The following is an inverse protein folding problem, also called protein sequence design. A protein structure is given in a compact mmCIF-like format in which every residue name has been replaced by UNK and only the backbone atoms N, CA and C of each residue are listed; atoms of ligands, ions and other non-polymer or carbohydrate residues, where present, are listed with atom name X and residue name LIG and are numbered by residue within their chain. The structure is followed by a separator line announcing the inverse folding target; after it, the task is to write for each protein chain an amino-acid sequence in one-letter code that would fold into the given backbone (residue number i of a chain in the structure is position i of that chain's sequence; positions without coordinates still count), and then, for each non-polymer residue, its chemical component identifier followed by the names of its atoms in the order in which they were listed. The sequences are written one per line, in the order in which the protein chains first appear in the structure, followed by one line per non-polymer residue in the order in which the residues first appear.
data_IF_776462616094
#
_entry.id   IF_776462616094
#
_cell.length_a   1.000
_cell.length_b   1.000
_cell.length_c   1.000
_cell.angle_alpha   90.00
_cell.angle_beta   90.00
_cell.angle_gamma   90.00
#
_symmetry.space_group_name_H-M   'P 1'
#
loop_
_entity.id
_entity.type
_entity.pdbx_description
1 polymer ?
#
# COMPACT_ATOMS: atom_id res chain seq x y z
N UNK A 1 31.57 26.83 -52.75
CA UNK A 1 32.98 27.77 -52.31
C UNK A 1 32.43 28.99 -51.44
N UNK A 2 32.88 28.56 -49.74
CA UNK A 2 33.62 29.06 -49.44
C UNK A 2 33.35 30.35 -49.02
N UNK A 3 32.60 31.01 -47.27
CA UNK A 3 32.85 30.72 -46.33
C UNK A 3 33.54 32.20 -45.38
N UNK A 4 33.20 31.81 -44.17
CA UNK A 4 33.68 33.77 -43.59
C UNK A 4 32.90 35.01 -43.52
N UNK A 5 32.21 34.88 -42.57
CA UNK A 5 32.29 35.18 -41.26
C UNK A 5 32.80 36.47 -40.36
N UNK A 6 32.65 36.40 -39.11
CA UNK A 6 33.00 37.97 -38.46
C UNK A 6 31.84 39.14 -38.31
N UNK A 7 31.22 39.79 -37.38
CA UNK A 7 30.76 39.26 -35.53
C UNK A 7 30.41 40.33 -35.34
N UNK A 8 29.02 40.48 -34.57
CA UNK A 8 28.54 40.99 -33.72
C UNK A 8 28.59 42.44 -33.12
N UNK A 9 27.41 43.23 -32.34
CA UNK A 9 26.47 42.31 -31.09
C UNK A 9 25.01 43.59 -31.64
N UNK A 10 23.95 43.00 -31.59
CA UNK A 10 23.14 43.40 -29.99
C UNK A 10 21.67 42.79 -29.42
N UNK A 11 21.76 41.46 -29.08
CA UNK A 11 20.41 41.33 -28.49
C UNK A 11 20.24 41.38 -26.88
N UNK A 12 19.58 41.85 -26.51
CA UNK A 12 19.88 41.23 -25.11
C UNK A 12 18.75 41.86 -24.25
N UNK A 13 18.01 40.87 -23.77
CA UNK A 13 16.91 41.62 -22.78
C UNK A 13 15.77 40.72 -22.91
N UNK A 14 15.13 39.34 -23.07
CA UNK A 14 14.13 38.73 -22.90
C UNK A 14 14.07 37.00 -22.28
N UNK A 15 15.60 36.54 -22.10
CA UNK A 15 15.54 35.12 -21.92
C UNK A 15 16.43 34.55 -20.67
N UNK A 16 15.81 35.71 -19.59
CA UNK A 16 16.85 35.18 -18.04
C UNK A 16 15.17 34.89 -17.17
N UNK A 17 13.60 35.06 -17.13
CA UNK A 17 13.00 34.78 -16.72
C UNK A 17 12.64 33.04 -16.65
N UNK A 18 12.56 32.65 -17.49
CA UNK A 18 11.97 31.07 -17.55
C UNK A 18 13.20 30.08 -16.81
N UNK A 19 14.02 30.40 -16.98
CA UNK A 19 15.13 29.42 -16.58
C UNK A 19 15.16 29.28 -14.28
N UNK A 20 15.04 30.73 -13.96
CA UNK A 20 14.56 31.29 -12.67
C UNK A 20 12.94 30.15 -12.23
N UNK A 21 12.20 30.22 -12.76
CA UNK A 21 11.02 29.34 -12.56
C UNK A 21 10.87 28.13 -12.10
N UNK A 22 11.72 27.39 -13.25
CA UNK A 22 12.27 25.84 -13.53
C UNK A 22 12.98 25.15 -12.29
N UNK A 23 13.99 26.27 -11.65
CA UNK A 23 14.72 26.04 -11.04
C UNK A 23 14.61 25.90 -8.92
N UNK A 24 13.50 27.27 -9.10
CA UNK A 24 12.16 27.04 -7.91
C UNK A 24 11.73 26.14 -7.55
N UNK A 25 10.54 25.56 -9.01
CA UNK A 25 9.76 24.31 -8.92
C UNK A 25 10.62 22.75 -8.33
N UNK A 26 11.89 22.94 -8.59
CA UNK A 26 13.06 21.69 -8.37
C UNK A 26 13.46 22.02 -6.81
N UNK A 27 13.00 23.27 -6.03
CA UNK A 27 13.26 23.12 -4.93
C UNK A 27 12.82 23.61 -3.20
N UNK A 28 11.86 22.80 -3.97
CA UNK A 28 10.35 22.37 -2.95
C UNK A 28 9.96 21.23 -2.83
N UNK A 29 10.68 20.48 -3.42
CA UNK A 29 10.99 18.55 -2.88
C UNK A 29 11.40 18.68 -1.75
N UNK A 30 10.67 18.93 -0.64
CA UNK A 30 11.32 18.47 1.02
C UNK A 30 11.57 16.75 0.60
N UNK A 31 13.09 16.77 1.14
CA UNK A 31 13.49 15.52 0.62
C UNK A 31 12.80 14.11 1.58
N UNK A 32 12.40 14.46 2.99
CA UNK A 32 11.50 13.49 3.42
C UNK A 32 10.31 13.12 2.74
N UNK A 33 9.64 14.20 1.95
CA UNK A 33 8.63 13.46 1.00
C UNK A 33 8.90 12.53 0.27
N UNK A 34 9.91 12.48 -0.57
CA UNK A 34 9.94 11.64 -1.55
C UNK A 34 10.79 10.30 -0.93
N UNK A 35 11.10 9.98 0.13
CA UNK A 35 11.51 9.04 1.24
C UNK A 35 10.04 8.18 1.73
N UNK A 36 9.18 8.81 2.04
CA UNK A 36 8.32 8.47 2.02
C UNK A 36 7.53 7.53 0.86
N UNK A 37 7.55 8.03 -0.03
CA UNK A 37 7.12 7.65 -1.36
C UNK A 37 7.55 6.77 -1.93
N UNK A 38 9.04 6.72 -1.50
CA UNK A 38 9.84 5.56 -2.05
C UNK A 38 9.77 4.33 -0.78
N UNK A 39 9.44 4.87 0.31
CA UNK A 39 9.09 3.85 1.37
C UNK A 39 8.01 3.25 1.08
N UNK A 40 6.47 3.66 0.66
CA UNK A 40 5.45 3.32 0.16
C UNK A 40 5.14 2.27 -1.30
N UNK A 41 5.93 3.20 -2.11
CA UNK A 41 6.20 2.29 -3.27
C UNK A 41 6.78 0.68 -3.33
N UNK A 42 8.07 0.95 -2.40
CA UNK A 42 8.63 -0.90 -1.92
C UNK A 42 7.66 -1.45 -1.36
N UNK A 43 6.94 -1.12 -0.03
CA UNK A 43 5.59 -1.25 0.55
C UNK A 43 4.74 -2.25 -0.29
N UNK A 44 4.06 -1.65 -1.01
CA UNK A 44 3.34 -2.31 -2.11
C UNK A 44 4.25 -3.10 -3.33
N UNK A 45 5.23 -3.22 -3.83
CA UNK A 45 5.86 -3.94 -4.22
C UNK A 45 6.25 -5.22 -3.90
N UNK A 46 6.04 -5.20 -2.38
CA UNK A 46 6.15 -6.47 -1.45
C UNK A 46 5.13 -7.15 -1.32
N UNK A 47 4.06 -5.91 -1.21
CA UNK A 47 3.08 -7.03 -1.05
C UNK A 47 2.08 -7.51 -1.79
N UNK A 48 2.34 -6.96 -3.31
CA UNK A 48 2.48 -7.72 -4.31
C UNK A 48 3.35 -8.75 -4.73
N UNK A 49 4.53 -9.24 -4.80
CA UNK A 49 5.51 -10.26 -4.55
C UNK A 49 5.02 -10.93 -3.46
N UNK A 50 4.05 -10.88 -2.40
CA UNK A 50 4.14 -11.28 -1.35
C UNK A 50 2.96 -12.34 -1.81
N UNK A 51 1.71 -11.66 -2.35
CA UNK A 51 0.59 -12.16 -2.65
C UNK A 51 0.47 -13.08 -4.02
N UNK A 52 1.28 -12.65 -4.74
CA UNK A 52 1.26 -13.07 -6.43
C UNK A 52 2.42 -14.75 -6.00
N UNK A 53 2.91 -15.13 -4.81
CA UNK A 53 3.49 -16.32 -4.38
C UNK A 53 2.60 -17.28 -3.25
N UNK A 54 1.89 -16.22 -2.75
CA UNK A 54 0.46 -17.18 -1.26
C UNK A 54 -0.19 -17.67 -2.12
N UNK A 55 -1.13 -18.52 -1.42
CA UNK A 55 -2.38 -19.32 -1.77
C UNK A 55 -3.59 -18.03 -1.88
N UNK A 56 -4.54 -18.33 -2.49
CA UNK A 56 -5.59 -17.62 -3.17
C UNK A 56 -5.88 -16.68 -1.82
N UNK A 57 -6.62 -17.18 -0.68
CA UNK A 57 -7.13 -16.62 0.49
C UNK A 57 -5.87 -15.06 1.05
N UNK A 58 -4.85 -15.90 1.21
CA UNK A 58 -3.56 -15.45 1.78
C UNK A 58 -3.30 -14.08 1.13
N UNK A 59 -3.35 -14.36 -0.32
CA UNK A 59 -2.85 -13.49 -1.23
C UNK A 59 -4.16 -12.44 -1.41
N UNK A 60 -5.00 -12.81 -0.67
CA UNK A 60 -6.50 -11.89 -0.80
C UNK A 60 -6.51 -11.08 0.63
N UNK A 61 -6.05 -11.71 1.03
CA UNK A 61 -6.56 -10.71 3.14
C UNK A 61 -4.33 -9.86 3.08
N UNK A 62 -3.83 -10.52 2.31
CA UNK A 62 -2.68 -9.57 2.38
C UNK A 62 -2.50 -8.26 1.76
N UNK A 63 -3.50 -8.30 0.10
CA UNK A 63 -3.20 -6.81 -0.63
C UNK A 63 -5.15 -6.20 0.27
N UNK A 64 -5.66 -7.10 0.74
CA UNK A 64 -6.69 -6.00 1.01
C UNK A 64 -6.49 -5.57 3.06
N UNK A 65 -5.56 -5.95 3.76
CA UNK A 65 -5.50 -5.85 4.88
C UNK A 65 -4.46 -4.44 4.83
N UNK A 66 -3.55 -4.55 3.62
CA UNK A 66 -2.46 -3.18 3.41
C UNK A 66 -3.79 -2.22 2.72
N UNK A 67 -4.34 -2.19 1.79
CA UNK A 67 -5.05 -1.04 1.16
C UNK A 67 -6.24 -0.74 2.48
N UNK A 68 -6.50 -1.61 3.36
CA UNK A 68 -7.44 -0.63 4.58
C UNK A 68 -6.64 0.11 5.92
N UNK A 69 -5.78 -1.02 6.13
CA UNK A 69 -4.66 0.10 6.65
C UNK A 69 -3.97 1.51 5.55
N UNK A 70 -3.56 1.33 4.59
CA UNK A 70 -3.55 2.78 3.75
C UNK A 70 -4.49 3.62 3.90
N UNK A 71 -6.01 3.05 3.74
CA UNK A 71 -7.18 3.99 3.37
C UNK A 71 -7.11 4.86 5.04
N UNK A 72 -6.76 4.13 5.97
CA UNK A 72 -7.09 4.85 7.47
C UNK A 72 -6.28 5.85 7.70
N UNK A 73 -4.80 5.22 7.26
CA UNK A 73 -3.66 6.10 8.20
C UNK A 73 -2.85 7.16 6.59
N UNK A 74 -2.80 6.53 5.27
CA UNK A 74 -2.48 7.36 4.34
C UNK A 74 -2.93 9.14 4.36
N UNK A 75 -2.19 9.51 3.66
CA UNK A 75 -2.55 11.06 3.30
C UNK A 75 -3.59 11.09 2.65
N UNK A 76 -4.93 12.00 3.11
CA UNK A 76 -6.54 12.05 1.81
C UNK A 76 -5.32 12.62 1.09
N UNK A 77 -6.05 11.71 -0.44
CA UNK A 77 -5.76 12.04 -1.65
C UNK A 77 -4.64 11.77 -2.16
N UNK A 78 -3.19 11.90 -1.38
CA UNK A 78 -1.71 11.84 -2.24
C UNK A 78 -0.73 11.06 -2.52
N UNK A 79 -1.10 9.62 -2.23
CA UNK A 79 -0.73 8.45 -2.95
C UNK A 79 -0.86 7.07 -3.00
N UNK A 80 0.05 6.33 -3.40
CA UNK A 80 -0.26 5.07 -4.92
C UNK A 80 -1.83 4.62 -4.38
N UNK A 81 -2.49 4.23 -6.11
CA UNK A 81 -3.59 4.00 -5.45
C UNK A 81 -3.60 2.24 -5.12
N UNK A 82 -4.77 1.65 -4.35
CA UNK A 82 -4.64 0.61 -3.89
C UNK A 82 -4.36 -0.61 -4.71
N UNK A 83 -3.84 -1.48 -4.10
CA UNK A 83 -3.30 -2.65 -5.11
C UNK A 83 -4.64 -3.08 -5.57
N UNK A 84 -4.77 -3.26 -6.74
CA UNK A 84 -6.34 -4.02 -7.04
C UNK A 84 -5.63 -5.85 -7.31
N UNK A 85 -6.77 -6.10 -6.82
CA UNK A 85 -6.80 -7.93 -7.09
C UNK A 85 -6.77 -8.31 -8.63
N UNK A 86 -6.57 -7.46 -9.27
CA UNK A 86 -6.36 -8.17 -10.60
C UNK A 86 -4.98 -8.59 -10.66
N UNK A 87 -3.93 -8.25 -10.14
CA UNK A 87 -2.65 -8.68 -10.00
C UNK A 87 -2.38 -10.76 -9.77
N UNK A 88 -3.78 -10.75 -9.41
CA UNK A 88 -3.83 -12.68 -8.97
C UNK A 88 -4.38 -13.15 -10.36
N UNK A 89 -4.76 -12.24 -11.29
CA UNK A 89 -5.40 -13.03 -12.12
C UNK A 89 -4.76 -13.83 -13.36
N UNK A 90 -3.38 -13.72 -13.09
CA UNK A 90 -2.65 -14.96 -13.76
C UNK A 90 -2.91 -15.95 -13.30
N UNK A 91 -3.37 -16.63 -12.11
CA UNK A 91 -3.23 -17.62 -11.25
C UNK A 91 -4.83 -17.75 -11.27
N UNK A 92 -5.94 -16.93 -11.01
CA UNK A 92 -7.01 -17.19 -10.52
C UNK A 92 -7.89 -16.64 -11.02
N UNK A 93 -8.93 -17.35 -11.20
CA UNK A 93 -10.19 -16.76 -11.90
C UNK A 93 -11.09 -15.78 -11.06
N UNK A 94 -11.50 -14.71 -11.90
CA UNK A 94 -12.03 -13.20 -11.81
C UNK A 94 -13.25 -14.06 -10.17
N UNK A 95 -14.10 -15.10 -10.13
CA UNK A 95 -14.78 -15.54 -9.27
C UNK A 95 -14.39 -15.84 -8.39
N UNK A 96 -13.12 -16.68 -8.21
CA UNK A 96 -12.19 -16.95 -7.27
C UNK A 96 -11.61 -15.66 -6.15
N UNK A 97 -11.22 -15.00 -7.03
CA UNK A 97 -10.51 -13.58 -6.72
C UNK A 97 -11.51 -12.92 -5.59
N UNK A 98 -12.62 -12.72 -6.38
CA UNK A 98 -14.20 -12.03 -6.12
C UNK A 98 -14.24 -12.37 -4.40
N UNK A 99 -14.50 -14.35 -4.68
CA UNK A 99 -14.79 -14.80 -3.22
C UNK A 99 -13.82 -14.63 -2.46
N UNK A 100 -12.43 -14.71 -2.35
CA UNK A 100 -11.18 -14.42 -1.57
C UNK A 100 -11.45 -13.26 -1.47
N UNK A 101 -11.52 -11.98 -1.88
CA UNK A 101 -11.94 -10.42 -1.46
C UNK A 101 -12.76 -10.70 -0.21
N UNK A 102 -14.06 -11.25 -0.72
CA UNK A 102 -15.04 -11.56 0.69
C UNK A 102 -14.76 -12.00 1.61
N UNK A 103 -14.12 -13.43 1.84
CA UNK A 103 -13.91 -13.92 2.88
C UNK A 103 -12.62 -13.44 3.62
N UNK A 104 -11.54 -12.47 2.72
CA UNK A 104 -10.68 -11.71 3.45
C UNK A 104 -11.16 -10.28 4.03
N UNK A 105 -11.94 -9.95 3.73
CA UNK A 105 -12.66 -8.81 4.55
C UNK A 105 -13.34 -9.09 5.48
N UNK A 106 -14.40 -10.20 5.48
CA UNK A 106 -14.91 -10.47 6.46
C UNK A 106 -13.95 -11.10 7.79
N UNK A 107 -12.85 -11.71 7.64
CA UNK A 107 -11.67 -11.78 8.70
C UNK A 107 -11.18 -10.35 8.93
N UNK A 108 -11.41 -9.16 8.44
CA UNK A 108 -10.95 -8.01 8.61
C UNK A 108 -11.87 -7.35 9.15
N UNK A 109 -13.01 -7.51 9.27
CA UNK A 109 -13.88 -7.02 9.87
C UNK A 109 -14.09 -7.52 11.36
N UNK A 110 -13.79 -8.46 11.98
CA UNK A 110 -12.97 -9.37 13.34
C UNK A 110 -12.09 -8.83 13.73
N UNK A 111 -11.16 -8.09 13.27
CA UNK A 111 -10.11 -7.51 13.73
C UNK A 111 -10.35 -6.42 15.20
N UNK A 112 -11.36 -5.44 14.88
CA UNK A 112 -11.22 -4.95 15.74
C UNK A 112 -12.04 -5.67 17.28
N UNK A 113 -13.08 -6.59 17.30
CA UNK A 113 -13.70 -7.29 18.37
C UNK A 113 -12.52 -7.98 19.32
N UNK A 114 -11.46 -8.75 18.32
CA UNK A 114 -10.65 -9.65 18.14
C UNK A 114 -9.35 -8.75 18.85
N UNK A 115 -8.89 -7.51 18.77
CA UNK A 115 -8.32 -6.28 19.63
C UNK A 115 -8.67 -6.22 20.93
N UNK A 116 -10.03 -5.58 20.92
CA UNK A 116 -10.99 -5.64 22.37
C UNK A 116 -10.33 -7.18 23.25
N UNK A 117 -10.89 -8.42 22.85
CA UNK A 117 -10.97 -9.20 23.70
C UNK A 117 -9.07 -9.84 23.68
N UNK A 118 -8.40 -9.23 23.15
CA UNK A 118 -6.90 -9.46 23.38
C UNK A 118 -6.54 -8.11 24.44
N UNK A 119 -6.40 -7.17 24.11
CA UNK A 119 -6.07 -6.44 25.43
C UNK A 119 -6.97 -6.46 26.62
N UNK A 120 -7.85 -6.74 26.55
CA UNK A 120 -8.96 -7.08 27.96
C UNK A 120 -8.81 -8.29 28.56
N UNK A 121 -7.61 -9.13 28.09
CA UNK A 121 -7.15 -10.30 28.46
C UNK A 121 -8.10 -11.76 28.50
N UNK A 122 -9.32 -11.25 27.65
CA UNK A 122 -10.56 -12.11 27.59
C UNK A 122 -10.69 -13.58 27.56
N UNK A 123 -9.87 -13.60 26.35
CA UNK A 123 -9.03 -14.95 26.04
C UNK A 123 -7.89 -14.92 25.84
N UNK A 124 -7.19 -16.07 26.07
CA UNK A 124 -5.67 -16.28 25.59
C UNK A 124 -5.54 -16.31 24.21
N UNK A 125 -4.14 -16.00 23.63
CA UNK A 125 -3.88 -15.73 22.30
C UNK A 125 -4.44 -17.11 21.71
N UNK A 126 -3.94 -18.24 21.64
CA UNK A 126 -4.19 -19.40 21.42
C UNK A 126 -5.80 -19.46 21.12
N UNK A 127 -6.70 -18.94 22.45
CA UNK A 127 -7.63 -19.54 21.77
C UNK A 127 -9.17 -17.86 20.77
N UNK A 128 -7.94 -16.88 20.58
CA UNK A 128 -8.46 -16.06 19.80
C UNK A 128 -7.93 -16.64 18.29
N UNK A 129 -7.08 -17.12 18.16
CA UNK A 129 -6.61 -17.83 16.75
C UNK A 129 -7.74 -18.98 16.58
N UNK A 130 -7.88 -19.71 17.67
CA UNK A 130 -8.36 -21.23 16.97
C UNK A 130 -10.23 -20.72 16.64
N UNK A 131 -10.47 -19.30 17.56
CA UNK A 131 -12.03 -18.74 17.30
C UNK A 131 -11.79 -18.18 15.84
N UNK A 132 -10.85 -17.69 15.39
CA UNK A 132 -10.75 -17.17 13.42
C UNK A 132 -10.36 -18.45 13.26
N UNK A 133 -10.28 -19.17 13.80
CA UNK A 133 -9.80 -20.27 12.56
C UNK A 133 -11.20 -20.78 12.27
N UNK A 134 -12.06 -21.57 13.23
CA UNK A 134 -13.06 -22.04 13.37
C UNK A 134 -14.47 -21.05 12.47
N UNK A 135 -14.05 -19.66 12.32
CA UNK A 135 -14.93 -18.71 12.08
C UNK A 135 -14.93 -18.34 10.35
N UNK A 136 -13.48 -18.30 10.51
CA UNK A 136 -12.66 -18.10 8.97
C UNK A 136 -11.67 -19.29 8.33
N UNK A 137 -12.40 -20.15 7.70
CA UNK A 137 -11.40 -21.24 7.83
C UNK A 137 -10.49 -21.35 6.26
N UNK A 138 -9.22 -21.60 6.56
CA UNK A 138 -8.54 -21.69 5.22
C UNK A 138 -7.98 -20.65 4.92
N UNK A 139 -7.03 -19.58 5.69
CA UNK A 139 -6.01 -18.45 5.83
C UNK A 139 -5.28 -19.85 6.72
N UNK A 140 -3.98 -19.42 6.18
CA UNK A 140 -2.72 -19.35 7.45
C UNK A 140 -2.79 -18.85 8.76
N UNK A 141 -2.01 -19.75 9.30
CA UNK A 141 -1.77 -18.70 10.91
C UNK A 141 -1.22 -17.12 10.39
N UNK A 142 -0.67 -17.29 9.69
CA UNK A 142 0.10 -15.73 9.25
C UNK A 142 -1.19 -14.76 9.76
N UNK A 143 -1.81 -15.21 8.59
CA UNK A 143 -3.18 -14.07 8.61
C UNK A 143 -4.27 -14.20 9.89
N UNK A 144 -3.96 -15.22 10.65
CA UNK A 144 -5.02 -14.75 11.94
C UNK A 144 -4.05 -14.22 12.96
N UNK A 145 -2.86 -14.29 13.04
CA UNK A 145 -1.60 -13.31 13.60
C UNK A 145 -2.43 -11.72 13.66
N UNK A 146 -2.01 -11.77 11.88
CA UNK A 146 -1.68 -10.06 11.32
C UNK A 146 -3.13 -9.64 11.71
N UNK A 147 -4.02 -10.41 11.75
CA UNK A 147 -5.91 -9.86 11.90
C UNK A 147 -5.64 -9.36 13.24
N UNK A 148 -5.16 -10.41 14.78
CA UNK A 148 -5.29 -9.95 15.81
C UNK A 148 -4.08 -8.83 15.83
N UNK A 149 -3.74 -8.40 15.44
CA UNK A 149 -2.43 -7.53 15.83
C UNK A 149 -2.86 -6.31 15.16
N UNK A 150 -3.62 -5.91 14.02
CA UNK A 150 -4.18 -5.05 13.27
C UNK A 150 -5.57 -5.07 14.54
N UNK A 151 -6.39 -5.47 14.93
CA UNK A 151 -7.43 -5.47 16.18
C UNK A 151 -6.27 -4.79 17.17
N UNK A 152 -5.51 -5.07 18.06
CA UNK A 152 -5.01 -4.51 19.17
C UNK A 152 -4.55 -3.25 19.15
N UNK A 153 -3.73 -2.99 17.59
CA UNK A 153 -3.94 -1.42 17.13
C UNK A 153 -5.11 -0.22 17.08
N UNK A 154 -6.08 -1.11 16.35
CA UNK A 154 -7.39 -0.69 16.35
C UNK A 154 -7.71 -0.03 17.18
N UNK A 155 -7.88 -1.26 18.34
CA UNK A 155 -8.75 -1.43 19.79
C UNK A 155 -7.51 0.06 21.10
N UNK A 156 -6.56 0.42 20.48
CA UNK A 156 -5.80 1.55 21.95
C UNK A 156 -6.20 2.64 21.35
#
# INVERSE_FOLDING_TARGET
MLVNASAHPLLYGHHRRIEAFSLWVRRGQDPMIDDVEQLRTAARAKVVTEARNAKLLDAAFAIVSHNSSYQRFGRLGEGPLPIALHVLRDRFSEVQIDEARRRARALLQDAFQVGEDALAHRFSHPEIVDKLRQRHPGFSDKCYQDTIRQGCFLAR
#
